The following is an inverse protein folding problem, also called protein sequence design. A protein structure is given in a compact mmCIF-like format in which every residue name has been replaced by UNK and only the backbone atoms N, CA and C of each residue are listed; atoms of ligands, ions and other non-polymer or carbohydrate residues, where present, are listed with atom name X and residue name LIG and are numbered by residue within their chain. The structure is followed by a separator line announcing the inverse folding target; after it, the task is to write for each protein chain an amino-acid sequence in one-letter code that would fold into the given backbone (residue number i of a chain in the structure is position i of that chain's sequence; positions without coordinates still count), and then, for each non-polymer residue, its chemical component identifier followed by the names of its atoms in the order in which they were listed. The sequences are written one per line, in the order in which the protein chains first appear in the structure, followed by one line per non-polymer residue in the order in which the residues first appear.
data_IF_596928348565
#
_entry.id   IF_596928348565
#
_cell.length_a   1.000
_cell.length_b   1.000
_cell.length_c   1.000
_cell.angle_alpha   90.00
_cell.angle_beta   90.00
_cell.angle_gamma   90.00
#
_symmetry.space_group_name_H-M   'P 1'
#
loop_
_entity.id
_entity.type
_entity.pdbx_description
1 polymer ?
#
# COMPACT_ATOMS: atom_id res chain seq x y z
N UNK A 1 -2.58 24.94 -14.95
CA UNK A 1 -2.68 24.95 -13.48
C UNK A 1 -4.13 24.82 -13.17
N UNK A 2 -3.98 24.32 -11.96
CA UNK A 2 -5.19 23.69 -11.61
C UNK A 2 -5.98 24.91 -10.46
N UNK A 3 -5.92 26.38 -11.01
CA UNK A 3 -6.67 27.66 -10.65
C UNK A 3 -7.61 27.86 -11.61
N UNK A 4 -6.77 28.03 -12.90
CA UNK A 4 -7.35 28.44 -14.07
C UNK A 4 -8.76 27.24 -14.73
N UNK A 5 -10.24 27.67 -14.99
CA UNK A 5 -11.31 27.33 -15.07
C UNK A 5 -11.36 26.90 -16.49
N UNK A 6 -10.62 27.99 -17.53
CA UNK A 6 -10.66 27.01 -18.56
C UNK A 6 -9.62 25.90 -18.79
N UNK A 7 -8.69 25.60 -17.77
CA UNK A 7 -8.00 24.31 -17.99
C UNK A 7 -8.53 23.07 -17.85
N UNK A 8 -8.36 22.04 -18.91
CA UNK A 8 -8.56 20.68 -18.72
C UNK A 8 -8.25 19.95 -16.84
N UNK A 9 -7.29 20.70 -16.67
CA UNK A 9 -6.70 20.32 -14.84
C UNK A 9 -7.57 21.20 -14.51
N UNK A 10 -8.20 21.88 -14.05
CA UNK A 10 -9.00 22.94 -13.53
C UNK A 10 -9.68 21.90 -11.98
N UNK A 11 -9.10 22.46 -11.28
CA UNK A 11 -9.70 21.54 -10.35
C UNK A 11 -10.86 21.24 -9.62
N UNK A 12 -11.75 21.98 -10.51
CA UNK A 12 -13.05 21.80 -10.39
C UNK A 12 -13.81 21.55 -11.63
N UNK A 13 -13.45 20.74 -12.66
CA UNK A 13 -13.71 19.86 -13.44
C UNK A 13 -14.03 18.87 -13.82
N UNK A 14 -14.93 18.48 -12.84
CA UNK A 14 -15.64 17.42 -12.37
C UNK A 14 -15.89 16.37 -13.53
N UNK A 15 -16.12 16.50 -14.75
CA UNK A 15 -15.95 15.67 -15.90
C UNK A 15 -14.89 15.02 -16.16
N UNK A 16 -13.22 15.94 -16.41
CA UNK A 16 -12.63 15.73 -16.36
C UNK A 16 -11.78 14.46 -14.80
N UNK A 17 -12.45 15.01 -13.52
CA UNK A 17 -11.69 14.40 -12.51
C UNK A 17 -12.56 13.02 -12.85
N UNK A 18 -13.86 12.86 -12.94
CA UNK A 18 -14.24 11.34 -12.77
C UNK A 18 -13.87 10.33 -13.81
N UNK A 19 -14.09 10.74 -15.44
CA UNK A 19 -12.97 10.22 -16.43
C UNK A 19 -11.89 9.68 -16.53
N UNK A 20 -11.49 10.86 -16.60
CA UNK A 20 -9.78 10.63 -16.51
C UNK A 20 -9.10 10.38 -14.92
N UNK A 21 -9.63 10.95 -13.98
CA UNK A 21 -8.78 11.11 -12.94
C UNK A 21 -7.67 11.97 -12.95
N UNK A 22 -7.39 12.62 -11.38
CA UNK A 22 -6.35 13.52 -11.60
C UNK A 22 -4.92 12.80 -10.20
N UNK A 23 -4.65 12.10 -10.62
CA UNK A 23 -3.18 11.42 -9.52
C UNK A 23 -2.41 12.69 -8.81
N UNK A 24 -1.92 13.33 -9.76
CA UNK A 24 -1.45 13.94 -9.15
C UNK A 24 -2.04 14.90 -7.58
N UNK A 25 -3.08 15.59 -8.39
CA UNK A 25 -3.95 16.30 -7.04
C UNK A 25 -4.43 15.67 -6.05
N UNK A 26 -4.99 13.76 -6.21
CA UNK A 26 -5.40 13.15 -5.22
C UNK A 26 -4.12 12.81 -4.34
N UNK A 27 -3.16 12.76 -4.88
CA UNK A 27 -1.54 12.29 -3.90
C UNK A 27 -0.99 13.98 -3.18
N UNK A 28 -1.63 15.05 -3.62
CA UNK A 28 -1.65 16.01 -2.83
C UNK A 28 -2.35 15.96 -1.51
N UNK A 29 -3.39 15.74 -1.82
CA UNK A 29 -4.47 15.85 -0.63
C UNK A 29 -4.49 14.57 0.17
N UNK A 30 -3.60 13.35 -0.43
CA UNK A 30 -3.14 12.12 0.21
C UNK A 30 -2.08 12.58 1.06
N UNK A 31 -0.90 13.28 1.54
CA UNK A 31 -0.18 14.00 2.07
C UNK A 31 -0.70 14.79 3.44
N UNK A 32 -2.09 15.18 3.12
CA UNK A 32 -2.74 15.68 4.45
C UNK A 32 -3.46 15.13 5.29
N UNK A 33 -3.40 13.52 4.68
CA UNK A 33 -3.99 12.13 5.38
C UNK A 33 -2.77 10.99 6.21
N UNK A 34 -1.58 11.43 5.46
CA UNK A 34 -0.74 10.53 5.61
C UNK A 34 0.14 10.77 7.36
N UNK A 35 0.04 9.77 8.12
CA UNK A 35 0.47 10.08 9.60
C UNK A 35 2.07 9.15 9.60
N UNK A 36 2.54 9.95 10.63
CA UNK A 36 3.82 9.07 11.23
C UNK A 36 3.53 7.71 11.98
N UNK A 37 2.71 7.35 12.32
CA UNK A 37 2.47 5.96 13.05
C UNK A 37 2.75 4.46 12.11
N UNK A 38 2.24 4.70 10.83
CA UNK A 38 2.20 4.29 9.37
C UNK A 38 3.41 4.29 8.17
N UNK A 39 3.61 5.26 8.54
CA UNK A 39 4.83 5.87 7.45
C UNK A 39 6.07 5.77 7.98
N UNK A 40 7.30 5.03 7.74
CA UNK A 40 8.54 4.77 8.12
C UNK A 40 9.52 5.57 6.92
N UNK A 41 10.91 5.36 6.86
CA UNK A 41 11.46 5.97 6.59
C UNK A 41 11.61 5.66 4.99
N UNK A 42 11.66 6.55 3.60
CA UNK A 42 11.70 5.68 2.41
C UNK A 42 10.23 5.61 1.85
N UNK A 43 9.26 6.02 2.85
CA UNK A 43 7.64 5.73 2.49
C UNK A 43 7.03 6.77 2.13
N UNK A 44 7.66 8.04 2.16
CA UNK A 44 6.48 9.73 2.55
C UNK A 44 5.60 9.73 1.07
N UNK A 45 6.52 9.13 -0.04
CA UNK A 45 5.68 9.23 -1.40
C UNK A 45 4.98 7.49 -2.10
N UNK A 46 5.02 6.73 -0.35
CA UNK A 46 4.72 5.42 -0.59
C UNK A 46 3.09 5.23 -0.25
N UNK A 47 2.88 5.96 0.80
CA UNK A 47 1.59 5.55 2.17
C UNK A 47 0.45 6.55 1.37
N UNK A 48 1.38 7.88 1.26
CA UNK A 48 0.65 9.01 0.76
C UNK A 48 -0.51 8.27 -0.53
N UNK A 49 0.22 7.55 -1.24
CA UNK A 49 -1.02 6.55 -2.63
C UNK A 49 -1.80 5.63 -1.83
N UNK A 50 -1.71 5.57 -0.71
CA UNK A 50 -3.35 4.36 -0.70
C UNK A 50 -3.90 5.34 -0.90
N UNK A 51 -4.42 6.92 -0.02
CA UNK A 51 -5.52 8.00 -0.50
C UNK A 51 -5.40 8.09 -1.91
N UNK A 52 -4.62 8.22 -2.65
CA UNK A 52 -4.70 8.25 -4.01
C UNK A 52 -5.41 7.30 -4.26
N UNK A 53 -4.98 5.70 -4.84
CA UNK A 53 -5.64 4.83 -4.81
C UNK A 53 -7.13 4.77 -4.31
N UNK A 54 -7.30 5.01 -3.19
CA UNK A 54 -8.92 5.17 -2.62
C UNK A 54 -9.70 6.28 -3.36
N UNK A 55 -9.30 7.41 -3.49
CA UNK A 55 -9.43 8.56 -4.41
C UNK A 55 -10.26 7.77 -5.83
N UNK A 56 -8.87 7.60 -6.83
CA UNK A 56 -8.86 7.07 -8.15
C UNK A 56 -10.42 5.85 -8.01
N UNK A 57 -10.25 4.88 -6.75
CA UNK A 57 -11.50 3.99 -7.52
C UNK A 57 -12.48 4.82 -6.87
N UNK A 58 -13.06 5.38 -5.38
CA UNK A 58 -14.50 5.70 -5.12
C UNK A 58 -14.50 7.30 -6.11
N UNK A 59 -13.62 7.72 -6.38
CA UNK A 59 -14.28 8.94 -7.58
C UNK A 59 -14.51 8.72 -9.25
N UNK A 60 -13.43 7.94 -9.82
CA UNK A 60 -13.25 7.45 -10.96
C UNK A 60 -13.54 6.01 -11.39
N UNK A 61 -14.05 5.40 -10.48
CA UNK A 61 -14.22 4.29 -10.92
C UNK A 61 -13.26 2.92 -11.49
N UNK A 62 -11.98 3.74 -11.04
CA UNK A 62 -10.86 3.17 -11.20
C UNK A 62 -9.41 2.07 -10.12
N UNK A 63 -9.90 1.03 -10.17
CA UNK A 63 -9.66 -0.25 -9.21
C UNK A 63 -7.72 0.27 -9.47
N UNK A 64 -7.00 0.29 -8.42
CA UNK A 64 -5.99 -0.18 -7.96
C UNK A 64 -5.27 -0.55 -8.93
N UNK A 65 -5.52 -1.70 -9.36
CA UNK A 65 -5.19 -2.94 -10.50
C UNK A 65 -5.34 -2.68 -11.96
N UNK A 66 -6.21 -1.64 -12.33
CA UNK A 66 -6.67 -1.56 -13.57
C UNK A 66 -6.23 0.10 -14.16
N UNK A 67 -5.37 0.85 -13.13
CA UNK A 67 -5.02 1.87 -13.27
C UNK A 67 -3.56 2.11 -14.06
N UNK A 68 -3.79 3.03 -14.63
CA UNK A 68 -2.17 2.90 -15.64
C UNK A 68 -1.30 3.19 -15.12
N UNK A 69 -1.06 4.32 -14.33
CA UNK A 69 0.12 4.74 -13.84
C UNK A 69 0.73 3.41 -13.17
N UNK A 70 -0.02 2.83 -12.07
CA UNK A 70 0.55 1.73 -11.50
C UNK A 70 0.71 0.57 -12.31
N UNK A 71 -0.06 0.22 -13.16
CA UNK A 71 0.24 -1.04 -13.97
C UNK A 71 1.63 -0.81 -15.00
N UNK A 72 1.81 0.66 -15.41
CA UNK A 72 3.39 0.91 -15.64
C UNK A 72 4.48 0.55 -14.95
N UNK A 73 4.25 0.21 -13.68
CA UNK A 73 5.13 -0.62 -12.62
C UNK A 73 5.02 -1.91 -12.32
N UNK A 74 4.87 -2.61 -13.40
CA UNK A 74 4.48 -4.27 -13.11
C UNK A 74 5.95 -4.47 -14.06
N UNK A 75 6.14 -4.36 -14.67
CA UNK A 75 7.46 -4.80 -15.34
C UNK A 75 9.06 -4.27 -14.45
N UNK A 76 8.98 -3.64 -13.36
CA UNK A 76 10.09 -3.41 -12.74
C UNK A 76 9.76 -4.04 -11.53
N UNK A 77 8.45 -4.19 -10.83
CA UNK A 77 8.00 -5.00 -10.21
C UNK A 77 8.45 -6.41 -9.73
N UNK A 78 8.42 -6.74 -11.08
CA UNK A 78 8.72 -8.06 -11.30
C UNK A 78 9.77 -8.33 -11.65
N UNK A 79 10.72 -7.62 -11.61
CA UNK A 79 12.37 -7.44 -11.88
C UNK A 79 12.71 -7.59 -10.97
N UNK A 80 12.43 -6.41 -9.62
CA UNK A 80 12.49 -6.55 -8.06
C UNK A 80 12.65 -7.82 -7.29
N UNK A 81 10.94 -8.55 -7.60
CA UNK A 81 10.56 -9.54 -7.18
C UNK A 81 11.94 -10.65 -7.45
N UNK A 82 11.81 -10.73 -9.20
CA UNK A 82 13.36 -11.78 -9.53
C UNK A 82 14.23 -11.73 -9.17
N UNK A 83 14.91 -10.22 -8.34
CA UNK A 83 16.25 -10.12 -8.47
C UNK A 83 15.91 -10.40 -6.63
N UNK A 84 15.40 -10.90 -6.14
CA UNK A 84 15.30 -11.32 -4.46
C UNK A 84 14.38 -10.45 -3.36
N UNK A 85 13.65 -9.20 -4.02
CA UNK A 85 13.24 -8.42 -3.27
C UNK A 85 13.78 -7.44 -1.92
N UNK A 86 15.12 -6.97 -2.57
CA UNK A 86 15.90 -6.39 -1.58
C UNK A 86 15.15 -5.13 -0.47
N UNK A 87 15.09 -5.05 0.59
CA UNK A 87 14.55 -3.55 0.76
C UNK A 87 14.71 -2.70 1.19
N UNK A 88 15.44 -2.35 0.82
CA UNK A 88 16.85 -0.68 0.13
C UNK A 88 16.48 -0.41 -1.09
N UNK A 89 15.91 -1.41 -2.17
CA UNK A 89 15.91 -1.10 -3.45
C UNK A 89 14.30 -0.90 -3.11
N UNK A 90 13.58 -1.42 -2.27
CA UNK A 90 12.68 -1.48 -2.52
C UNK A 90 11.88 0.26 -1.94
N UNK A 91 12.68 0.81 -0.64
CA UNK A 91 12.14 2.38 -0.18
C UNK A 91 12.81 3.01 -1.42
N UNK A 92 13.87 3.01 -2.12
CA UNK A 92 13.72 3.73 -3.18
C UNK A 92 13.05 3.92 -4.34
N UNK A 93 11.96 3.19 -4.27
CA UNK A 93 10.85 2.79 -5.53
C UNK A 93 9.90 2.83 -4.69
N UNK A 94 9.47 4.40 -5.30
CA UNK A 94 7.63 4.19 -4.53
C UNK A 94 6.92 3.61 -5.44
N UNK A 95 6.85 3.10 -7.01
CA UNK A 95 5.89 2.36 -7.43
C UNK A 95 6.24 1.50 -7.52
N UNK A 96 7.10 0.14 -6.71
CA UNK A 96 7.51 -0.70 -6.80
C UNK A 96 6.78 -0.84 -5.58
N UNK A 97 7.10 -0.02 -4.43
CA UNK A 97 6.81 -0.21 -3.23
C UNK A 97 5.50 -0.28 -2.74
N UNK A 98 4.82 0.38 -3.96
CA UNK A 98 2.30 1.10 -3.54
C UNK A 98 2.28 -0.42 -3.77
N UNK A 99 2.66 -1.64 -4.61
CA UNK A 99 2.38 -2.73 -4.68
C UNK A 99 1.68 -3.30 -3.84
N UNK A 100 2.41 -3.91 -2.47
CA UNK A 100 2.13 -4.20 -1.50
C UNK A 100 0.73 -3.67 -0.96
N UNK A 101 0.90 -2.21 -0.78
CA UNK A 101 -0.41 -1.65 -0.28
C UNK A 101 -1.49 -1.55 -1.33
N UNK A 102 -1.18 -2.12 -2.34
CA UNK A 102 -2.77 -2.20 -4.03
C UNK A 102 -2.88 -3.78 -3.56
N UNK A 103 -2.13 -4.97 -3.05
CA UNK A 103 -2.57 -6.45 -3.34
C UNK A 103 -3.59 -6.03 -2.00
N UNK A 104 -2.82 -5.50 -0.98
CA UNK A 104 -3.63 -5.84 0.25
C UNK A 104 -4.98 -5.02 0.75
N UNK A 105 -5.45 -4.37 -0.21
CA UNK A 105 -6.99 -3.59 -0.74
C UNK A 105 -7.63 -4.61 -2.05
N UNK A 106 -6.74 -5.03 -2.75
CA UNK A 106 -7.26 -6.09 -3.60
C UNK A 106 -7.76 -7.18 -3.02
N UNK A 107 -7.26 -7.63 -1.94
CA UNK A 107 -7.43 -8.73 -1.21
C UNK A 107 -8.42 -8.74 0.17
N UNK A 108 -8.40 -7.80 0.61
CA UNK A 108 -9.07 -7.24 1.71
C UNK A 108 -9.96 -6.29 1.70
N UNK A 109 -10.09 -5.55 0.63
CA UNK A 109 -10.89 -4.26 0.53
C UNK A 109 -10.73 -3.07 1.08
N UNK A 110 -11.61 -1.74 0.89
CA UNK A 110 -10.94 -0.54 1.47
C UNK A 110 -11.84 -0.15 2.81
N UNK A 111 -12.48 -1.25 3.27
CA UNK A 111 -12.77 -1.28 4.87
C UNK A 111 -12.34 -1.77 5.65
N UNK A 112 -11.41 -2.29 5.36
CA UNK A 112 -9.98 -3.32 5.87
C UNK A 112 -8.93 -1.53 6.59
N UNK A 113 -8.82 -1.02 5.42
CA UNK A 113 -8.21 0.05 5.36
C UNK A 113 -8.59 1.56 6.29
N UNK A 114 -9.81 1.42 6.16
CA UNK A 114 -11.02 2.48 7.33
C UNK A 114 -10.49 2.26 8.69
N UNK A 115 -10.79 0.90 8.81
CA UNK A 115 -11.03 0.30 10.06
C UNK A 115 -9.44 0.31 10.76
N UNK A 116 -8.47 -0.28 9.92
CA UNK A 116 -6.91 0.17 10.56
C UNK A 116 -6.37 1.31 10.99
N UNK A 117 -7.02 2.72 10.23
CA UNK A 117 -7.03 3.99 10.13
C UNK A 117 -7.36 4.38 11.55
N UNK A 118 -8.81 4.36 11.47
CA UNK A 118 -9.29 4.34 12.93
C UNK A 118 -8.76 4.01 13.92
N UNK A 119 -8.39 2.56 14.00
CA UNK A 119 -8.12 2.09 14.94
C UNK A 119 -6.61 2.54 15.21
N UNK A 120 -5.54 3.14 14.72
CA UNK A 120 -4.34 4.08 14.77
C UNK A 120 -5.06 5.25 15.13
N UNK A 121 -5.74 6.50 14.66
CA UNK A 121 -6.18 7.67 15.37
C UNK A 121 -7.14 7.80 16.59
N UNK A 122 -7.48 5.94 17.22
CA UNK A 122 -8.00 6.03 18.31
C UNK A 122 -6.80 5.64 19.25
N UNK A 123 -6.31 4.54 18.92
CA UNK A 123 -5.14 3.86 19.27
C UNK A 123 -4.13 5.17 20.40
N UNK A 124 -3.40 5.86 19.30
CA UNK A 124 -2.33 6.57 18.97
C UNK A 124 -0.92 5.65 19.47
N UNK A 125 -0.49 4.92 19.01
CA UNK A 125 0.59 3.69 19.33
C UNK A 125 1.80 5.08 19.89
N UNK A 126 2.11 4.83 20.69
CA UNK A 126 3.89 5.66 20.55
C UNK A 126 5.04 3.82 20.21
N UNK A 127 5.40 4.72 18.71
CA UNK A 127 6.05 4.13 17.99
C UNK A 127 7.01 5.10 17.98
N UNK A 128 8.18 4.54 18.43
CA UNK A 128 9.92 5.13 18.25
C UNK A 128 10.46 4.91 17.49
N UNK A 129 10.81 4.19 16.63
CA UNK A 129 10.90 3.29 15.46
C UNK A 129 10.57 2.35 14.07
N UNK A 130 11.27 2.71 13.57
CA UNK A 130 10.38 2.26 11.82
C UNK A 130 10.35 1.12 11.97
N UNK A 131 11.16 0.00 12.37
CA UNK A 131 10.46 -1.13 12.99
C UNK A 131 9.71 -1.65 13.67
N UNK A 132 8.92 -0.40 14.71
CA UNK A 132 7.82 -0.86 15.39
C UNK A 132 6.73 -0.42 14.56
N UNK A 133 6.95 0.31 13.63
CA UNK A 133 5.94 0.91 12.65
C UNK A 133 5.55 -0.20 12.33
N UNK A 134 6.82 -0.89 11.53
CA UNK A 134 6.52 -1.96 10.31
C UNK A 134 5.46 -2.91 10.98
N UNK A 135 6.69 -3.38 11.91
CA UNK A 135 5.80 -4.72 12.90
C UNK A 135 4.62 -4.21 13.52
N UNK A 136 4.35 -3.37 13.87
CA UNK A 136 2.90 -2.54 14.57
C UNK A 136 1.27 -2.73 13.08
N UNK A 137 2.09 -2.11 11.69
CA UNK A 137 1.53 -2.36 10.70
C UNK A 137 0.90 -3.64 9.93
N UNK A 138 2.02 -4.69 10.16
CA UNK A 138 1.56 -5.83 10.15
C UNK A 138 0.94 -6.93 10.93
N UNK A 139 1.13 -6.34 11.97
CA UNK A 139 0.43 -7.40 13.05
C UNK A 139 -0.88 -6.20 13.29
N UNK A 140 -1.29 -5.51 13.01
CA UNK A 140 -2.69 -4.33 12.97
C UNK A 140 -3.27 -5.28 11.92
N UNK A 141 -2.86 -4.86 10.70
CA UNK A 141 -3.30 -5.17 9.73
C UNK A 141 -4.09 -7.26 9.66
N UNK A 142 -2.65 -7.97 10.16
CA UNK A 142 -2.76 -9.37 10.05
C UNK A 142 -4.28 -9.97 11.27
N UNK A 143 -4.31 -9.17 11.90
CA UNK A 143 -5.30 -9.35 13.34
C UNK A 143 -6.62 -8.69 12.70
N UNK A 144 -6.61 -7.45 11.92
CA UNK A 144 -7.87 -7.34 11.61
C UNK A 144 -8.81 -8.08 10.21
N UNK A 145 -7.85 -8.85 9.81
CA UNK A 145 -8.11 -9.63 8.61
C UNK A 145 -8.07 -11.15 9.42
N UNK A 146 -7.89 -11.37 10.20
CA UNK A 146 -7.42 -12.53 10.78
C UNK A 146 -6.97 -13.66 10.14
N UNK A 147 -5.74 -13.06 9.56
CA UNK A 147 -4.75 -13.97 8.79
C UNK A 147 -3.16 -13.21 8.92
N UNK A 148 -2.30 -14.87 8.78
CA UNK A 148 -0.60 -14.39 9.29
C UNK A 148 0.02 -13.68 7.65
N UNK A 149 0.17 -12.06 7.57
CA UNK A 149 0.60 -11.39 6.55
C UNK A 149 2.18 -11.42 6.54
N UNK A 150 2.56 -11.93 7.85
CA UNK A 150 4.44 -12.34 7.62
C UNK A 150 4.72 -12.52 6.24
N UNK A 151 3.79 -13.87 5.80
CA UNK A 151 4.76 -14.66 4.88
C UNK A 151 4.87 -13.60 3.34
N UNK A 152 3.33 -12.63 3.36
CA UNK A 152 3.68 -11.72 1.96
C UNK A 152 4.40 -11.02 2.42
N UNK A 153 4.86 -9.83 3.67
CA UNK A 153 5.85 -8.77 3.55
C UNK A 153 7.30 -9.35 3.80
N UNK A 154 7.05 -10.54 3.88
CA UNK A 154 8.89 -10.97 3.81
C UNK A 154 8.64 -11.42 1.85
N UNK A 155 7.74 -11.82 1.68
CA UNK A 155 7.87 -12.15 -0.15
C UNK A 155 8.31 -11.00 -0.94
N UNK A 156 7.70 -9.32 0.05
CA UNK A 156 8.52 -8.15 -0.53
C UNK A 156 9.32 -7.74 0.48
N UNK A 157 10.40 -8.37 0.71
CA UNK A 157 11.40 -7.94 1.48
C UNK A 157 11.31 -7.10 2.86
N UNK A 158 10.56 -7.27 3.42
CA UNK A 158 10.40 -6.48 4.23
C UNK A 158 11.31 -7.21 5.78
N UNK A 159 11.55 -6.38 6.85
CA UNK A 159 12.27 -7.01 7.85
C UNK A 159 11.62 -6.87 8.96
N UNK A 160 11.13 -8.44 9.87
CA UNK A 160 9.86 -8.59 10.54
C UNK A 160 10.78 -8.83 11.69
N UNK A 161 10.54 -8.96 13.14
CA UNK A 161 10.95 -8.80 13.96
C UNK A 161 10.87 -10.64 14.74
N UNK A 162 11.07 -11.29 15.53
CA UNK A 162 10.63 -12.38 15.64
C UNK A 162 9.58 -12.59 16.62
N UNK A 163 9.28 -11.90 17.54
CA UNK A 163 8.20 -11.47 17.93
C UNK A 163 6.97 -11.13 17.19
N UNK A 164 7.01 -10.54 16.28
CA UNK A 164 5.71 -10.41 15.35
C UNK A 164 5.33 -11.63 15.03
N UNK A 165 7.19 -12.44 14.29
CA UNK A 165 6.63 -13.32 13.64
C UNK A 165 6.11 -14.64 14.17
N UNK A 166 6.12 -14.40 15.83
CA UNK A 166 6.01 -16.18 16.22
C UNK A 166 4.43 -15.15 16.90
N UNK A 167 4.32 -13.76 17.01
CA UNK A 167 2.95 -13.66 17.75
C UNK A 167 1.84 -13.78 16.34
N UNK A 168 2.01 -14.10 15.39
CA UNK A 168 1.43 -14.20 14.26
C UNK A 168 0.95 -15.44 13.41
N UNK A 169 1.92 -16.44 14.65
CA UNK A 169 1.37 -18.15 14.37
C UNK A 169 0.22 -18.37 14.39
N UNK A 170 -0.83 -17.97 15.53
CA UNK A 170 -1.83 -18.07 15.19
C UNK A 170 -3.24 -18.46 14.75
N UNK A 171 -2.86 -17.43 13.49
CA UNK A 171 -3.97 -17.22 12.61
C UNK A 171 -3.15 -18.34 10.96
N UNK A 172 -4.09 -18.24 9.89
CA UNK A 172 -3.97 -18.99 8.78
C UNK A 172 -3.13 -18.16 8.00
N UNK A 173 -2.00 -18.55 7.40
CA UNK A 173 -1.62 -17.59 6.01
C UNK A 173 -2.62 -18.04 5.21
N UNK A 174 -2.51 -16.61 4.39
CA UNK A 174 -3.92 -16.41 3.33
C UNK A 174 -3.29 -17.38 2.27
N UNK A 175 -4.09 -17.78 1.26
CA UNK A 175 -3.69 -18.08 0.06
C UNK A 175 -3.65 -17.23 -0.78
N UNK A 176 -2.96 -16.17 -1.67
CA UNK A 176 -2.72 -15.64 -2.28
C UNK A 176 -2.37 -15.86 -3.79
N UNK A 177 -3.06 -15.82 -4.79
CA UNK A 177 -2.34 -16.02 -6.35
C UNK A 177 -2.39 -15.01 -7.05
N UNK A 178 -1.35 -14.30 -7.39
CA UNK A 178 -1.42 -13.17 -8.24
C UNK A 178 -0.22 -13.05 -9.21
N UNK A 179 -0.50 -12.02 -9.98
CA UNK A 179 0.65 -11.98 -10.61
C UNK A 179 2.35 -11.68 -10.31
N UNK A 180 2.46 -11.50 -9.06
CA UNK A 180 3.85 -11.13 -8.37
C UNK A 180 3.96 -12.37 -7.38
N UNK A 181 3.22 -13.03 -6.83
CA UNK A 181 3.86 -14.15 -6.30
C UNK A 181 3.68 -15.41 -7.35
N UNK A 182 2.85 -15.27 -8.68
CA UNK A 182 3.80 -16.54 -9.73
C UNK A 182 4.91 -16.10 -10.14
N UNK A 183 5.48 -15.19 -9.81
CA UNK A 183 6.79 -14.68 -10.05
C UNK A 183 8.21 -15.31 -9.75
N UNK A 184 7.98 -15.72 -8.12
CA UNK A 184 8.52 -16.71 -7.22
C UNK A 184 8.07 -17.23 -6.10
N UNK A 185 7.12 -18.12 -6.41
CA UNK A 185 6.21 -18.71 -5.70
C UNK A 185 6.99 -19.47 -4.04
N UNK A 186 8.18 -19.90 -4.57
CA UNK A 186 8.70 -20.72 -3.66
C UNK A 186 9.02 -19.65 -2.56
N UNK A 187 8.97 -18.62 -2.60
CA UNK A 187 9.36 -17.61 -1.31
C UNK A 187 8.02 -17.14 -0.78
N UNK A 188 7.03 -17.74 -1.66
CA UNK A 188 6.09 -17.72 -0.55
C UNK A 188 5.70 -18.94 0.56
N UNK A 189 6.22 -18.67 1.28
CA UNK A 189 5.59 -20.52 2.45
C UNK A 189 4.12 -19.95 3.07
N UNK A 190 3.08 -21.53 2.47
CA UNK A 190 2.07 -21.08 2.78
C UNK A 190 2.35 -22.29 4.02
#
# INVERSE_FOLDING_TARGET
DVSDANSEWFLFNSEHLEKEGAWGLFHEIGHNMQQGWWTFEGTGEVTVNIFTLHAMDKVCSLKPWIHSWLQNQIPSTKTYIENGSNFEEWKGSPGVALFIYAQLVREYGWNTYQDIFRQYEQLQPNLDSDQEKMDYWITTFSEQVHNNLVPLFKFWGFPISQSTVDELQKFPIPQIFDEFIQVAPERYSI
#
